data_IF_336317218209
#
_entry.id   IF_336317218209
#
_cell.length_a   1.000
_cell.length_b   1.000
_cell.length_c   1.000
_cell.angle_alpha   90.00
_cell.angle_beta   90.00
_cell.angle_gamma   90.00
#
_symmetry.space_group_name_H-M   'P 1'
#
loop_
_entity.id
_entity.type
_entity.pdbx_description
1 polymer ?
#
# COMPACT_ATOMS: atom_id res chain seq x y z
N UNK A 1 18.99 39.29 28.66
CA UNK A 1 19.20 37.87 28.35
C UNK A 1 20.15 37.33 27.44
N UNK A 2 21.05 36.41 27.51
CA UNK A 2 22.04 35.81 26.64
C UNK A 2 22.23 35.79 25.38
N UNK A 3 23.11 36.80 24.34
CA UNK A 3 22.99 36.48 23.15
C UNK A 3 23.11 35.25 22.77
N UNK A 4 23.71 34.25 23.30
CA UNK A 4 23.80 32.68 23.65
C UNK A 4 22.45 32.02 23.46
N UNK A 5 21.94 32.55 24.49
CA UNK A 5 20.25 31.73 24.44
C UNK A 5 19.45 32.06 22.87
N UNK A 6 20.14 33.27 22.77
CA UNK A 6 18.74 33.92 21.57
C UNK A 6 19.02 32.77 19.95
N UNK A 7 20.54 32.62 19.46
CA UNK A 7 20.66 32.34 18.51
C UNK A 7 20.34 30.36 18.61
N UNK A 8 20.93 29.72 19.43
CA UNK A 8 19.78 28.66 19.71
C UNK A 8 18.48 28.70 19.81
N UNK A 9 17.93 29.08 20.56
CA UNK A 9 16.15 29.10 20.28
C UNK A 9 16.01 29.11 18.73
N UNK A 10 16.79 30.21 17.63
CA UNK A 10 16.40 30.96 16.82
C UNK A 10 16.66 28.90 15.88
N UNK A 11 18.11 28.79 15.92
CA UNK A 11 18.40 27.74 15.15
C UNK A 11 17.07 26.73 15.53
N UNK A 12 16.73 25.91 16.55
CA UNK A 12 15.55 25.32 17.01
C UNK A 12 14.54 24.95 16.60
N UNK A 13 13.50 26.56 16.38
CA UNK A 13 12.81 26.78 15.85
C UNK A 13 12.94 26.88 14.14
N UNK A 14 14.18 26.87 13.67
CA UNK A 14 14.36 26.65 11.78
C UNK A 14 13.99 25.43 11.35
N UNK A 15 15.18 24.42 12.17
CA UNK A 15 14.99 23.07 12.32
C UNK A 15 13.99 22.38 12.36
N UNK A 16 13.14 22.84 13.37
CA UNK A 16 11.91 21.83 13.48
C UNK A 16 10.84 22.46 12.48
N UNK A 17 10.79 23.49 11.82
CA UNK A 17 9.80 23.92 10.87
C UNK A 17 10.43 23.50 10.01
N UNK A 18 11.60 23.57 8.84
CA UNK A 18 12.21 22.67 8.29
C UNK A 18 11.45 21.46 8.30
N UNK A 19 11.80 20.66 9.25
CA UNK A 19 11.79 18.94 9.54
C UNK A 19 9.62 18.59 9.21
N UNK A 20 9.27 19.59 9.86
CA UNK A 20 7.83 19.55 9.73
C UNK A 20 7.08 19.70 8.38
N UNK A 21 8.09 20.89 7.05
CA UNK A 21 7.84 21.14 6.13
C UNK A 21 8.28 20.05 4.51
N UNK A 22 9.63 19.14 5.31
CA UNK A 22 10.27 18.43 4.77
C UNK A 22 8.98 17.09 4.73
N UNK A 23 8.34 16.65 5.99
CA UNK A 23 7.23 15.56 6.21
C UNK A 23 6.24 15.71 4.93
N UNK A 24 5.58 16.99 4.90
CA UNK A 24 4.70 17.67 4.49
C UNK A 24 4.88 17.19 2.92
N UNK A 25 5.86 17.98 2.19
CA UNK A 25 6.50 18.09 1.16
C UNK A 25 6.68 16.68 0.72
N UNK A 26 7.23 15.57 1.61
CA UNK A 26 7.36 14.42 0.72
C UNK A 26 6.37 13.43 0.86
N UNK A 27 5.01 14.00 1.87
CA UNK A 27 4.06 13.17 2.18
C UNK A 27 3.22 13.64 0.56
N UNK A 28 2.84 14.93 0.15
CA UNK A 28 2.49 15.32 -0.78
C UNK A 28 2.53 14.77 -2.21
N UNK A 29 4.23 14.51 -2.22
CA UNK A 29 4.28 14.13 -3.71
C UNK A 29 3.96 12.59 -3.59
N UNK A 30 4.24 11.63 -2.61
CA UNK A 30 3.89 10.37 -3.16
C UNK A 30 2.44 10.19 -2.87
N UNK A 31 1.51 11.36 -2.36
CA UNK A 31 0.08 11.17 -2.52
C UNK A 31 -0.42 11.49 -3.97
N UNK A 32 0.69 12.43 -4.88
CA UNK A 32 -0.17 12.72 -6.24
C UNK A 32 0.73 11.57 -6.90
N UNK A 33 1.72 10.94 -6.77
CA UNK A 33 2.04 9.92 -7.58
C UNK A 33 1.14 8.75 -7.75
N UNK A 34 0.48 8.70 -6.19
CA UNK A 34 0.07 7.88 -5.99
C UNK A 34 -1.87 7.52 -6.71
N UNK A 35 -2.09 9.08 -6.40
CA UNK A 35 -3.28 9.50 -7.28
C UNK A 35 -3.41 9.22 -8.82
N UNK A 36 -1.94 9.58 -8.92
CA UNK A 36 -1.87 9.36 -10.85
C UNK A 36 -1.84 8.24 -11.41
N UNK A 37 -1.05 7.21 -10.11
CA UNK A 37 -0.99 5.78 -10.67
C UNK A 37 -2.36 5.27 -11.15
N UNK A 38 -3.56 5.56 -10.06
CA UNK A 38 -4.98 5.33 -9.44
C UNK A 38 -6.05 5.57 -10.78
N UNK A 39 -5.84 7.29 -11.51
CA UNK A 39 -6.53 7.42 -12.41
C UNK A 39 -6.11 7.81 -13.89
N UNK A 40 -5.01 8.13 -13.97
CA UNK A 40 -4.17 7.94 -15.01
C UNK A 40 -3.78 7.12 -15.61
N UNK A 41 -2.89 6.57 -15.12
CA UNK A 41 -1.99 5.43 -14.98
C UNK A 41 -2.32 3.96 -14.54
N UNK A 42 -4.01 3.81 -15.19
CA UNK A 42 -4.14 2.49 -14.09
C UNK A 42 -3.68 1.31 -14.82
N UNK A 43 -3.40 1.20 -16.24
CA UNK A 43 -3.23 0.21 -16.73
C UNK A 43 -1.87 -0.33 -16.51
N UNK A 44 -0.62 0.95 -16.64
CA UNK A 44 0.26 0.82 -16.34
C UNK A 44 0.73 0.22 -15.04
N UNK A 45 -0.15 0.36 -14.08
CA UNK A 45 -0.45 0.29 -12.38
C UNK A 45 -1.02 -1.55 -12.61
N UNK A 46 -2.03 -1.65 -13.07
CA UNK A 46 -2.46 -3.02 -12.76
C UNK A 46 -1.26 -4.13 -13.82
N UNK A 47 0.00 -3.45 -14.68
CA UNK A 47 0.94 -4.19 -15.82
C UNK A 47 2.03 -4.61 -14.76
N UNK A 48 2.10 -3.85 -14.02
CA UNK A 48 2.92 -4.16 -12.50
C UNK A 48 3.64 -5.48 -11.98
N UNK A 49 2.13 -6.52 -12.36
CA UNK A 49 2.02 -7.89 -11.65
C UNK A 49 3.25 -8.71 -12.11
N UNK A 50 4.32 -8.18 -13.59
CA UNK A 50 5.38 -8.64 -14.12
C UNK A 50 6.31 -8.94 -13.35
N UNK A 51 6.90 -8.49 -11.91
CA UNK A 51 7.70 -8.27 -11.56
C UNK A 51 7.70 -9.45 -10.47
N UNK A 52 6.38 -9.92 -9.63
CA UNK A 52 6.65 -10.89 -8.85
C UNK A 52 5.90 -11.90 -9.56
N UNK A 53 6.62 -13.03 -9.92
CA UNK A 53 5.89 -14.37 -10.51
C UNK A 53 4.68 -14.54 -9.88
N UNK A 54 3.20 -14.95 -10.39
CA UNK A 54 2.13 -15.38 -10.05
C UNK A 54 2.83 -16.82 -9.19
N UNK A 55 2.63 -16.38 -7.74
CA UNK A 55 2.48 -17.22 -6.84
C UNK A 55 2.08 -19.01 -7.52
N UNK A 56 3.11 -19.65 -7.37
CA UNK A 56 2.46 -21.35 -8.01
C UNK A 56 1.27 -21.80 -7.52
N UNK A 57 0.54 -21.62 -8.50
CA UNK A 57 -1.13 -22.34 -8.29
C UNK A 57 -1.05 -23.88 -7.15
N UNK A 58 -1.64 -23.02 -6.16
CA UNK A 58 -1.20 -24.42 -5.12
C UNK A 58 -1.59 -26.12 -5.32
N UNK A 59 -0.94 -27.22 -5.09
CA UNK A 59 -0.86 -28.32 -5.78
C UNK A 59 -2.50 -28.95 -5.82
N UNK A 60 -2.98 -28.15 -4.70
CA UNK A 60 -4.14 -28.69 -4.64
C UNK A 60 -5.08 -28.02 -5.08
N UNK A 61 -5.03 -27.42 -6.23
CA UNK A 61 -6.04 -26.98 -7.85
C UNK A 61 -5.86 -27.26 -8.80
N UNK A 62 -4.62 -27.70 -9.14
CA UNK A 62 -3.83 -28.73 -9.94
C UNK A 62 -4.57 -29.71 -10.01
N UNK A 63 -4.41 -30.47 -8.68
CA UNK A 63 -5.12 -31.74 -8.46
C UNK A 63 -6.79 -31.79 -8.55
N UNK A 64 -7.05 -30.83 -8.03
CA UNK A 64 -8.81 -30.37 -8.14
C UNK A 64 -9.00 -30.31 -9.34
N UNK A 65 -8.48 -29.52 -10.33
CA UNK A 65 -8.19 -29.57 -11.95
C UNK A 65 -8.26 -31.04 -12.70
N UNK A 66 -6.90 -31.53 -12.75
CA UNK A 66 -7.19 -32.88 -12.73
C UNK A 66 -8.02 -33.86 -12.55
N UNK A 67 -8.66 -34.19 -11.22
CA UNK A 67 -9.69 -34.84 -11.18
C UNK A 67 -11.13 -34.34 -11.99
N UNK A 68 -11.19 -33.48 -11.91
CA UNK A 68 -12.42 -33.02 -12.88
C UNK A 68 -12.29 -33.05 -14.55
N UNK A 69 -11.22 -32.86 -15.19
CA UNK A 69 -10.69 -32.67 -16.43
C UNK A 69 -10.71 -34.31 -16.81
N UNK A 70 -10.35 -35.57 -15.96
CA UNK A 70 -10.26 -36.88 -16.09
C UNK A 70 -11.76 -37.82 -15.62
N UNK A 71 -12.51 -36.73 -14.84
CA UNK A 71 -13.44 -37.55 -14.27
C UNK A 71 -13.96 -38.38 -14.63
N UNK A 72 -14.41 -38.61 -16.26
CA UNK A 72 -15.35 -39.58 -16.83
C UNK A 72 -14.20 -40.49 -17.35
N UNK A 73 -13.25 -40.38 -17.24
CA UNK A 73 -12.30 -41.48 -17.68
C UNK A 73 -11.42 -42.22 -17.10
N UNK A 74 -11.35 -41.70 -15.71
CA UNK A 74 -10.01 -41.75 -14.32
C UNK A 74 -10.74 -43.11 -13.60
N UNK A 75 -12.37 -42.98 -13.51
CA UNK A 75 -12.08 -44.06 -12.34
C UNK A 75 -13.12 -43.67 -10.78
N UNK A 76 -12.51 -42.34 -10.76
CA UNK A 76 -13.47 -41.57 -9.63
C UNK A 76 -14.56 -41.57 -9.21
N UNK A 77 -14.96 -41.65 -8.26
CA UNK A 77 -16.13 -42.27 -7.25
C UNK A 77 -16.88 -40.54 -7.41
N UNK A 78 -17.88 -40.62 -7.52
CA UNK A 78 -19.22 -39.11 -7.58
C UNK A 78 -18.45 -37.97 -6.07
N UNK A 79 -18.31 -38.79 -5.06
CA UNK A 79 -18.13 -38.30 -3.73
C UNK A 79 -16.30 -37.18 -4.06
N UNK A 80 -15.63 -38.31 -5.35
CA UNK A 80 -14.43 -37.61 -5.31
C UNK A 80 -14.69 -36.16 -6.27
N UNK A 81 -15.44 -36.37 -7.11
CA UNK A 81 -15.89 -35.40 -8.11
C UNK A 81 -16.20 -34.42 -7.35
N UNK A 82 -17.20 -34.75 -6.45
CA UNK A 82 -18.33 -33.61 -5.40
C UNK A 82 -16.99 -32.91 -4.79
N UNK A 83 -15.93 -32.97 -4.09
CA UNK A 83 -15.16 -32.87 -3.59
C UNK A 83 -14.41 -31.96 -4.46
N UNK A 84 -13.65 -32.14 -5.41
CA UNK A 84 -13.18 -31.33 -6.18
C UNK A 84 -13.83 -29.92 -6.50
N UNK A 85 -15.05 -30.61 -7.14
CA UNK A 85 -15.91 -29.12 -7.47
C UNK A 85 -15.97 -28.19 -6.50
N UNK A 86 -16.10 -28.55 -4.97
CA UNK A 86 -16.70 -27.94 -3.99
C UNK A 86 -15.40 -27.46 -3.76
N UNK A 87 -14.52 -27.61 -3.74
CA UNK A 87 -12.72 -27.30 -3.82
C UNK A 87 -12.67 -26.36 -4.50
N UNK A 88 -12.57 -26.38 -5.69
CA UNK A 88 -12.55 -25.34 -6.78
C UNK A 88 -13.82 -24.33 -6.83
N UNK A 89 -14.81 -24.61 -6.47
CA UNK A 89 -15.43 -23.11 -6.24
C UNK A 89 -14.97 -22.08 -5.11
N UNK A 90 -14.57 -22.82 -3.58
CA UNK A 90 -14.48 -22.26 -2.76
C UNK A 90 -12.75 -21.86 -2.89
N UNK A 91 -12.29 -22.25 -3.76
CA UNK A 91 -10.25 -21.74 -4.40
C UNK A 91 -10.73 -20.20 -5.08
N UNK A 92 -11.96 -20.45 -5.87
CA UNK A 92 -11.84 -19.41 -6.98
C UNK A 92 -12.78 -18.28 -6.46
N UNK A 93 -13.73 -18.90 -5.91
CA UNK A 93 -14.11 -17.44 -4.27
C UNK A 93 -12.96 -16.99 -3.53
N UNK A 94 -12.36 -17.72 -3.20
CA UNK A 94 -10.98 -16.85 -2.03
C UNK A 94 -10.46 -16.27 -2.99
N UNK A 95 -10.36 -16.46 -4.24
CA UNK A 95 -9.07 -15.85 -5.00
C UNK A 95 -9.61 -14.56 -5.62
N UNK A 96 -11.31 -14.64 -5.82
CA UNK A 96 -11.85 -13.01 -6.04
C UNK A 96 -11.92 -11.98 -4.80
N UNK A 97 -12.07 -12.75 -3.55
CA UNK A 97 -11.79 -11.85 -2.34
C UNK A 97 -10.88 -11.41 -2.08
N UNK A 98 -9.68 -11.46 -2.82
CA UNK A 98 -8.14 -10.87 -2.27
C UNK A 98 -8.29 -9.42 -2.98
N UNK A 99 -7.86 -8.83 -2.30
CA UNK A 99 -7.42 -7.63 -2.42
C UNK A 99 -6.49 -7.22 -3.60
N UNK A 100 -6.11 -6.74 -4.63
CA UNK A 100 -5.07 -6.60 -5.38
C UNK A 100 -4.16 -6.40 -4.78
N UNK A 101 -2.68 -6.54 -4.81
CA UNK A 101 -1.22 -6.16 -4.17
C UNK A 101 -1.28 -4.43 -4.45
N UNK A 102 -1.92 -4.49 -6.19
CA UNK A 102 -1.96 -2.40 -6.01
C UNK A 102 -2.42 -1.43 -4.86
N UNK A 103 -3.65 -2.11 -4.91
CA UNK A 103 -4.41 -1.71 -4.04
C UNK A 103 -3.38 -1.92 -2.38
N UNK A 104 -3.38 -2.46 -2.01
CA UNK A 104 -3.06 -2.92 -0.58
C UNK A 104 -1.61 -1.85 -0.75
N UNK A 105 -0.72 -1.61 -1.66
CA UNK A 105 0.19 -0.60 -1.94
C UNK A 105 -1.03 0.45 -1.78
N UNK A 106 -1.47 1.31 -2.62
CA UNK A 106 -2.21 2.25 -1.90
C UNK A 106 -2.47 2.52 -1.06
N UNK A 107 -3.04 1.78 0.08
CA UNK A 107 -3.30 1.68 1.22
C UNK A 107 -1.80 1.96 2.07
N UNK A 108 -0.93 1.08 2.21
CA UNK A 108 0.50 1.45 2.34
C UNK A 108 0.80 2.40 2.33
N UNK A 109 1.03 3.35 1.15
CA UNK A 109 1.37 4.56 1.08
C UNK A 109 0.22 5.94 1.62
N UNK A 110 -1.09 5.63 1.32
CA UNK A 110 -1.87 6.38 1.62
C UNK A 110 -1.41 6.79 3.34
N UNK A 111 -1.36 5.89 4.22
CA UNK A 111 -0.96 5.21 6.12
C UNK A 111 -0.14 6.17 6.05
N UNK A 112 0.80 6.18 5.47
CA UNK A 112 2.05 6.64 5.65
C UNK A 112 2.23 7.86 5.30
N UNK A 113 1.80 8.50 4.36
CA UNK A 113 1.51 9.86 3.68
C UNK A 113 0.78 10.55 4.71
N UNK A 114 -0.64 10.00 5.05
CA UNK A 114 -1.31 10.45 6.21
C UNK A 114 -1.20 10.96 7.45
N UNK A 115 -0.34 10.21 7.53
CA UNK A 115 1.19 9.80 9.08
C UNK A 115 1.41 11.45 8.78
N UNK A 116 2.14 11.42 8.08
CA UNK A 116 3.16 12.16 7.95
C UNK A 116 2.69 13.88 7.90
N UNK A 117 1.79 14.05 7.27
CA UNK A 117 1.27 15.23 7.39
C UNK A 117 0.02 15.24 8.21
N UNK A 118 -0.22 14.26 9.17
CA UNK A 118 -1.18 14.82 10.64
C UNK A 118 0.36 14.99 11.44
N UNK A 119 1.19 14.61 11.38
CA UNK A 119 2.35 15.16 12.21
C UNK A 119 3.24 16.29 12.18
N UNK A 120 3.96 16.41 10.35
CA UNK A 120 4.25 17.31 9.69
C UNK A 120 3.48 18.86 9.65
N UNK A 121 2.39 18.70 9.34
CA UNK A 121 2.06 20.11 9.07
C UNK A 121 1.67 20.72 10.29
N UNK A 122 1.57 20.24 11.55
CA UNK A 122 1.15 20.87 13.17
C UNK A 122 2.66 21.27 13.67
N UNK A 123 3.27 20.31 12.50
CA UNK A 123 4.75 20.88 13.24
C UNK A 123 5.40 21.96 12.86
N UNK A 124 5.25 22.00 11.53
CA UNK A 124 5.59 23.21 10.80
C UNK A 124 5.61 24.57 11.10
N UNK A 125 3.58 24.40 10.81
CA UNK A 125 2.69 25.22 11.64
C UNK A 125 2.92 26.18 12.56
N UNK A 126 2.66 25.45 13.55
CA UNK A 126 3.75 25.89 14.80
C UNK A 126 5.48 26.31 15.24
N UNK A 127 5.94 26.06 14.53
CA UNK A 127 7.31 26.72 14.89
C UNK A 127 7.54 27.39 13.35
N UNK A 128 6.88 27.42 12.16
CA UNK A 128 6.95 28.77 11.30
C UNK A 128 6.41 29.64 12.09
N UNK A 129 4.86 29.61 12.68
CA UNK A 129 4.34 31.00 13.11
C UNK A 129 4.98 31.36 14.78
N UNK A 130 5.86 30.65 15.26
CA UNK A 130 7.15 31.18 16.32
C UNK A 130 8.15 31.82 15.80
N UNK A 131 8.58 31.43 14.59
CA UNK A 131 9.68 32.09 13.88
C UNK A 131 8.83 33.50 13.45
N UNK A 132 8.19 33.76 12.60
CA UNK A 132 7.70 34.92 12.35
C UNK A 132 7.33 36.06 13.53
N UNK A 133 7.45 35.46 14.82
CA UNK A 133 7.28 36.45 15.53
C UNK A 133 8.88 36.79 16.41
N UNK A 134 9.38 35.93 16.29
CA UNK A 134 10.94 36.08 16.85
C UNK A 134 11.75 36.87 15.69
N UNK A 135 11.45 36.67 14.43
CA UNK A 135 12.28 37.79 13.74
C UNK A 135 11.65 39.21 13.64
#
# INVERSE_FOLDING_TARGET
MSEKMHWIRLVYIYLFSIIGLVLVVISSVRMLDMGLKATLFKKAEADSRQFYPAMPVPYEKQTAEAVISCAEKCGFSEEEKQQARDFLADYNKQQDQEIPYYIQERYRTSAISIAMIVVGLPLYLYHWRLARKAA
#
